data_IF_031877088868
#
_entry.id   IF_031877088868
#
_cell.length_a   1.000
_cell.length_b   1.000
_cell.length_c   1.000
_cell.angle_alpha   90.00
_cell.angle_beta   90.00
_cell.angle_gamma   90.00
#
_symmetry.space_group_name_H-M   'P 1'
#
loop_
_entity.id
_entity.type
_entity.pdbx_description
1 polymer ?
#
# COMPACT_ATOMS: atom_id res chain seq x y z
N UNK A 1 9.26 2.43 9.71
CA UNK A 1 8.54 1.22 10.80
C UNK A 1 6.87 1.32 10.09
N UNK A 2 6.33 2.23 10.62
CA UNK A 2 4.83 2.66 10.58
C UNK A 2 4.93 2.60 9.13
N UNK A 3 5.56 3.52 8.61
CA UNK A 3 5.66 3.70 6.75
C UNK A 3 5.47 2.03 6.27
N UNK A 4 6.34 0.88 6.40
CA UNK A 4 6.20 -0.31 6.07
C UNK A 4 4.75 -0.88 6.49
N UNK A 5 4.56 -0.92 7.75
CA UNK A 5 3.24 -1.55 8.15
C UNK A 5 2.24 -1.12 7.73
N UNK A 6 1.99 0.44 7.33
CA UNK A 6 0.96 0.90 6.54
C UNK A 6 0.54 0.34 5.52
N UNK A 7 2.00 0.56 4.52
CA UNK A 7 1.83 -0.39 2.91
C UNK A 7 1.81 -1.60 3.22
N UNK A 8 2.08 -2.47 4.18
CA UNK A 8 1.18 -4.26 3.96
C UNK A 8 -0.09 -3.62 4.12
N UNK A 9 -0.61 -3.07 5.52
CA UNK A 9 -1.99 -2.92 5.79
C UNK A 9 -2.89 -2.42 4.94
N UNK A 10 -2.48 -1.86 3.81
CA UNK A 10 -2.86 -1.64 2.48
C UNK A 10 -3.32 -2.12 1.86
N UNK A 11 -2.24 -3.01 1.33
CA UNK A 11 -1.59 -4.02 0.19
C UNK A 11 -2.68 -5.45 0.62
N UNK A 12 -2.73 -5.93 1.93
CA UNK A 12 -3.59 -6.45 2.21
C UNK A 12 -5.16 -6.49 2.46
N UNK A 13 -5.42 -5.15 3.31
CA UNK A 13 -7.12 -4.90 2.79
C UNK A 13 -7.41 -4.77 1.20
N UNK A 14 -6.93 -4.59 0.55
CA UNK A 14 -6.77 -5.20 -1.01
C UNK A 14 -6.87 -6.24 -1.97
N UNK A 15 -6.04 -7.29 -0.81
CA UNK A 15 -5.76 -8.76 -1.31
C UNK A 15 -4.47 -8.90 -2.16
N UNK A 16 -3.53 -8.05 -2.34
CA UNK A 16 -2.49 -8.15 -3.11
C UNK A 16 -1.43 -8.66 -2.57
N UNK A 17 -1.74 -8.66 -1.05
CA UNK A 17 -0.67 -9.61 -0.09
C UNK A 17 -1.33 -10.47 1.01
N UNK A 18 -0.76 -11.92 1.67
CA UNK A 18 -1.50 -12.44 2.51
C UNK A 18 -1.39 -12.14 3.69
N UNK A 19 -2.22 -12.35 4.45
CA UNK A 19 -2.44 -12.37 5.94
C UNK A 19 -0.76 -12.59 6.93
N UNK A 20 -0.60 -14.00 6.18
CA UNK A 20 0.88 -14.43 6.87
C UNK A 20 2.17 -13.26 6.57
N UNK A 21 1.90 -13.29 5.45
CA UNK A 21 3.13 -12.08 4.96
C UNK A 21 2.89 -10.45 5.82
N UNK A 22 1.54 -9.98 6.05
CA UNK A 22 1.50 -9.14 7.25
C UNK A 22 2.11 -9.32 8.49
N UNK A 23 1.38 -10.39 9.00
CA UNK A 23 1.74 -11.36 10.38
C UNK A 23 3.24 -11.19 10.31
N UNK A 24 4.03 -11.63 9.24
CA UNK A 24 5.42 -11.82 9.73
C UNK A 24 6.28 -10.53 9.76
N UNK A 25 5.95 -10.05 8.84
CA UNK A 25 6.15 -8.11 9.11
C UNK A 25 6.11 -8.11 10.21
N UNK A 26 4.78 -7.80 10.73
CA UNK A 26 4.55 -7.55 11.93
C UNK A 26 5.28 -7.67 13.48
N UNK A 27 4.89 -9.05 12.95
CA UNK A 27 6.12 -9.49 14.41
C UNK A 27 7.72 -9.80 14.75
N UNK A 28 8.13 -9.43 13.29
CA UNK A 28 9.20 -8.96 12.67
C UNK A 28 9.84 -7.95 13.82
N UNK A 29 8.65 -6.91 13.57
CA UNK A 29 9.07 -5.39 13.85
C UNK A 29 8.70 -5.35 15.77
N UNK A 30 7.88 -6.15 16.02
CA UNK A 30 7.52 -6.38 17.55
C UNK A 30 8.57 -6.95 18.46
N UNK A 31 8.87 -7.89 17.66
CA UNK A 31 10.45 -8.50 18.16
C UNK A 31 11.47 -7.51 18.47
N UNK A 32 11.88 -6.83 17.62
CA UNK A 32 13.00 -5.32 17.89
C UNK A 32 12.35 -4.59 19.20
N UNK A 33 11.05 -4.38 19.08
CA UNK A 33 10.45 -3.21 19.73
C UNK A 33 9.18 -3.54 20.48
N UNK A 34 9.69 -4.83 21.35
CA UNK A 34 8.78 -5.43 22.07
C UNK A 34 7.65 -3.93 23.46
N UNK A 35 8.17 -3.22 23.72
CA UNK A 35 8.00 -2.16 24.23
C UNK A 35 7.02 -1.09 23.88
N UNK A 36 7.03 -1.15 22.76
CA UNK A 36 6.40 -0.45 21.42
C UNK A 36 4.75 -0.54 21.60
N UNK A 37 4.02 0.31 22.08
CA UNK A 37 2.28 0.45 22.21
C UNK A 37 1.73 0.22 21.29
N UNK A 38 2.01 1.11 20.06
CA UNK A 38 1.47 0.52 18.85
C UNK A 38 1.61 -0.56 18.25
N UNK A 39 2.91 -1.24 18.15
CA UNK A 39 2.73 -2.56 17.73
C UNK A 39 2.37 -3.45 18.82
N UNK A 40 2.25 -3.87 19.73
CA UNK A 40 1.17 -4.02 20.52
C UNK A 40 -0.11 -4.33 20.38
N UNK A 41 -0.85 -3.39 19.93
CA UNK A 41 -2.26 -2.79 19.79
C UNK A 41 -2.40 -3.63 18.42
N UNK A 42 -1.34 -3.51 17.07
CA UNK A 42 -1.51 -4.26 16.13
C UNK A 42 -2.01 -5.75 15.90
N UNK A 43 -0.90 -6.08 16.61
CA UNK A 43 -0.48 -7.49 17.26
C UNK A 43 -1.86 -8.52 17.50
N UNK A 44 -2.77 -7.57 18.46
CA UNK A 44 -3.68 -7.63 18.97
C UNK A 44 -5.12 -7.66 17.77
N UNK A 45 -4.99 -6.81 16.74
CA UNK A 45 -5.98 -6.30 15.91
C UNK A 45 -6.14 -7.32 14.57
N UNK A 46 -4.77 -8.48 14.06
CA UNK A 46 -4.83 -8.85 12.78
C UNK A 46 -6.39 -9.35 12.06
N UNK A 47 -6.73 -9.35 12.58
CA UNK A 47 -8.62 -9.54 12.41
C UNK A 47 -9.43 -8.75 11.93
N UNK A 48 -9.15 -7.38 12.24
CA UNK A 48 -9.70 -5.84 11.34
C UNK A 48 -8.57 -4.65 10.61
N UNK A 49 -8.52 -5.54 9.38
CA UNK A 49 -7.57 -4.54 8.89
C UNK A 49 -8.06 -3.43 8.73
N UNK A 50 -9.07 -2.65 8.29
CA UNK A 50 -9.79 -1.47 8.08
C UNK A 50 -9.56 -0.85 9.80
N UNK A 51 -9.28 -1.67 10.77
CA UNK A 51 -9.62 -0.70 11.96
C UNK A 51 -7.54 -0.82 12.46
N UNK A 52 -7.08 -1.29 11.40
CA UNK A 52 -5.43 -1.21 11.58
C UNK A 52 -4.82 -0.18 10.99
N UNK A 53 -5.44 -0.09 9.88
CA UNK A 53 -5.52 1.16 8.93
C UNK A 53 -5.34 2.35 9.64
N UNK A 54 -6.01 2.45 9.96
CA UNK A 54 -7.28 3.56 10.92
C UNK A 54 -5.72 4.10 11.95
N UNK A 55 -5.59 2.92 12.80
CA UNK A 55 -4.73 3.46 13.97
C UNK A 55 -3.48 3.89 13.46
N UNK A 56 -3.11 2.75 12.38
CA UNK A 56 -1.55 3.08 11.88
C UNK A 56 -1.35 4.89 11.66
N UNK A 57 -2.79 5.19 10.65
CA UNK A 57 -3.17 6.78 10.39
C UNK A 57 -2.88 7.55 11.32
N UNK A 58 -4.20 7.35 12.17
CA UNK A 58 -4.07 7.88 13.71
C UNK A 58 -2.71 8.72 14.39
N UNK A 59 -2.00 7.11 14.32
CA UNK A 59 -0.53 7.81 14.80
C UNK A 59 0.49 8.32 13.50
N UNK A 60 0.61 8.25 12.48
CA UNK A 60 1.09 8.70 11.37
C UNK A 60 0.98 10.23 11.64
N UNK A 61 -0.53 10.90 11.58
CA UNK A 61 -0.54 12.03 12.43
C UNK A 61 -0.31 12.99 13.40
N UNK A 62 -0.10 11.72 14.05
CA UNK A 62 0.49 12.63 15.50
C UNK A 62 2.01 12.25 15.33
N UNK A 63 3.18 11.76 14.48
CA UNK A 63 4.07 11.12 14.07
C UNK A 63 4.49 11.41 13.21
N UNK A 64 4.43 12.62 12.88
CA UNK A 64 5.71 13.30 11.32
C UNK A 64 6.09 11.92 10.65
N UNK A 65 4.77 11.12 9.87
CA UNK A 65 5.29 9.86 9.34
C UNK A 65 5.99 10.57 7.76
N UNK A 66 7.00 10.13 7.58
CA UNK A 66 8.17 9.82 6.18
C UNK A 66 6.80 9.51 4.76
N UNK A 67 6.12 10.25 4.13
CA UNK A 67 5.15 9.72 3.22
C UNK A 67 6.10 9.42 2.12
N UNK A 68 7.66 9.87 1.69
CA UNK A 68 8.04 9.83 0.54
C UNK A 68 9.06 8.26 0.89
N UNK A 69 9.25 7.61 2.59
CA UNK A 69 9.92 6.26 2.27
C UNK A 69 8.58 5.27 2.87
N UNK A 70 7.16 5.61 3.23
CA UNK A 70 6.08 5.36 2.86
C UNK A 70 5.55 4.95 1.03
N UNK A 71 5.67 6.12 0.19
CA UNK A 71 5.41 5.67 -0.83
C UNK A 71 6.67 4.91 -1.67
N UNK A 72 7.96 4.86 -1.50
CA UNK A 72 9.15 3.98 -1.71
C UNK A 72 8.72 3.04 -1.75
N UNK A 73 8.12 2.62 -0.21
CA UNK A 73 7.97 1.00 -0.01
C UNK A 73 6.46 0.77 -0.55
N UNK A 74 5.13 1.05 -0.80
CA UNK A 74 4.36 1.20 -1.36
C UNK A 74 4.48 0.81 -2.72
N UNK A 75 5.07 1.72 -3.31
CA UNK A 75 4.91 1.43 -5.33
C UNK A 75 6.25 0.76 -5.04
N UNK A 76 7.12 0.46 -4.55
CA UNK A 76 8.13 -0.88 -5.17
C UNK A 76 7.42 -2.20 -5.02
N UNK A 77 6.58 -2.42 -4.13
CA UNK A 77 5.42 -3.39 -3.42
C UNK A 77 4.74 -3.66 -4.37
N UNK A 78 3.91 -2.55 -4.94
CA UNK A 78 3.10 -2.64 -6.19
C UNK A 78 3.98 -3.33 -7.28
N UNK A 79 4.77 -2.43 -7.99
CA UNK A 79 5.47 -3.08 -8.47
C UNK A 79 6.00 -5.01 -8.62
N UNK A 80 6.88 -5.20 -7.25
CA UNK A 80 6.71 -6.24 -7.05
C UNK A 80 5.14 -7.37 -7.78
N UNK A 81 4.81 -7.07 -7.12
CA UNK A 81 3.41 -7.70 -7.33
C UNK A 81 2.33 -7.78 -9.22
N UNK A 82 3.10 -6.50 -9.38
CA UNK A 82 2.43 -5.90 -11.06
C UNK A 82 3.53 -7.13 -11.45
N UNK A 83 4.60 -7.76 -11.59
CA UNK A 83 5.64 -8.34 -12.51
C UNK A 83 5.56 -9.84 -11.86
N UNK A 84 4.43 -10.18 -10.94
CA UNK A 84 4.33 -11.92 -10.37
C UNK A 84 3.79 -12.27 -11.50
N UNK A 85 4.40 -13.99 -11.97
CA UNK A 85 3.97 -14.86 -13.37
C UNK A 85 2.20 -14.57 -12.94
N UNK A 86 2.27 -14.42 -14.13
CA UNK A 86 0.65 -14.72 -14.62
C UNK A 86 -0.43 -13.33 -13.73
N UNK A 87 0.19 -12.30 -13.26
CA UNK A 87 -0.63 -11.25 -12.92
C UNK A 87 -1.01 -10.08 -14.15
N UNK A 88 -2.69 -10.65 -13.72
CA UNK A 88 -3.91 -9.92 -14.74
C UNK A 88 -3.77 -8.67 -14.83
N UNK A 89 -3.69 -7.64 -15.84
CA UNK A 89 -4.04 -5.99 -15.58
C UNK A 89 -5.03 -5.71 -14.72
N UNK A 90 -6.23 -6.60 -15.61
CA UNK A 90 -7.45 -6.03 -15.33
C UNK A 90 -8.05 -6.28 -13.61
N UNK A 91 -7.54 -7.36 -12.82
CA UNK A 91 -7.50 -8.01 -11.63
C UNK A 91 -6.40 -6.81 -11.18
N UNK A 92 -5.07 -6.51 -10.70
CA UNK A 92 -4.48 -5.14 -11.00
C UNK A 92 -5.13 -3.98 -10.79
N UNK A 93 -5.40 -3.86 -11.81
CA UNK A 93 -5.85 -2.32 -11.97
C UNK A 93 -7.19 -1.97 -11.61
N UNK A 94 -7.89 -2.88 -11.06
CA UNK A 94 -9.71 -3.06 -9.91
C UNK A 94 -9.20 -2.77 -8.62
N UNK A 95 -7.74 -3.13 -8.05
CA UNK A 95 -7.38 -2.78 -7.04
C UNK A 95 -6.96 -1.03 -6.76
N UNK A 96 -6.73 -0.72 -7.62
CA UNK A 96 -5.88 0.50 -6.97
C UNK A 96 -6.58 1.56 -7.03
N UNK A 97 -7.74 2.03 -7.47
CA UNK A 97 -8.90 3.21 -7.21
C UNK A 97 -8.90 2.46 -5.13
N UNK A 98 -9.04 1.60 -4.88
CA UNK A 98 -9.25 1.26 -3.38
C UNK A 98 -7.98 1.07 -2.48
N UNK A 99 -7.24 0.93 -2.84
CA UNK A 99 -5.95 1.35 -2.48
C UNK A 99 -5.85 3.54 -2.14
N UNK A 100 -6.20 3.97 -3.44
CA UNK A 100 -6.07 5.06 -3.39
C UNK A 100 -6.70 6.25 -2.59
N UNK A 101 -8.11 4.90 -2.14
CA UNK A 101 -9.19 5.41 -1.19
C UNK A 101 -9.18 5.59 -0.31
N UNK A 102 -8.33 4.82 0.51
CA UNK A 102 -7.62 4.98 1.45
C UNK A 102 -6.22 5.91 2.11
N UNK A 103 -5.59 5.82 1.35
CA UNK A 103 -4.35 7.01 1.59
C UNK A 103 -4.99 8.25 2.02
N UNK A 104 -3.73 8.91 3.04
CA UNK A 104 -3.89 9.99 3.79
C UNK A 104 -4.34 11.33 2.59
N UNK A 105 -5.36 11.80 3.08
CA UNK A 105 -5.89 13.22 2.43
C UNK A 105 -4.10 13.90 1.62
N UNK A 106 -3.12 14.15 2.45
CA UNK A 106 -1.93 14.88 2.72
C UNK A 106 -1.46 14.36 1.13
N UNK A 107 -1.50 13.13 1.19
CA UNK A 107 -0.61 12.64 0.14
C UNK A 107 -1.95 11.99 -1.43
N UNK A 108 -2.86 12.01 -0.85
CA UNK A 108 -3.79 10.78 -2.36
C UNK A 108 -3.71 11.36 -3.45
N UNK A 109 -3.66 12.95 -3.34
CA UNK A 109 -3.54 14.06 -4.57
C UNK A 109 -2.19 14.15 -5.46
N UNK A 110 -1.27 13.64 -4.47
CA UNK A 110 0.20 13.88 -5.16
C UNK A 110 1.35 12.71 -5.67
N UNK A 111 1.76 13.10 -6.61
CA UNK A 111 2.34 11.52 -7.49
C UNK A 111 3.41 10.89 -6.49
N UNK A 112 3.69 10.06 -6.67
CA UNK A 112 3.12 8.80 -7.22
C UNK A 112 1.74 8.01 -6.93
N UNK A 113 0.70 8.95 -5.97
CA UNK A 113 -0.03 8.16 -5.61
C UNK A 113 -1.55 8.38 -6.03
N UNK A 114 -1.55 9.59 -6.83
CA UNK A 114 -2.30 10.31 -7.74
C UNK A 114 -3.01 9.32 -8.66
N UNK A 115 -1.76 8.53 -9.87
CA UNK A 115 -1.92 7.18 -10.46
C UNK A 115 -2.60 6.50 -10.12
N UNK A 116 -2.65 5.77 -9.09
CA UNK A 116 -4.09 4.79 -8.31
C UNK A 116 -5.25 5.21 -8.48
N UNK A 117 -5.57 6.33 -8.89
CA UNK A 117 -6.86 7.03 -8.53
C UNK A 117 -7.49 6.38 -10.53
N UNK A 118 -6.35 6.51 -11.09
CA UNK A 118 -6.90 6.80 -12.77
C UNK A 118 -6.32 5.57 -13.53
N UNK A 119 -5.02 5.26 -13.13
CA UNK A 119 -4.34 4.37 -13.92
C UNK A 119 -5.00 3.11 -14.60
N UNK A 120 -5.88 2.22 -14.16
CA UNK A 120 -6.89 1.36 -14.85
C UNK A 120 -8.05 1.88 -15.49
N UNK A 121 -7.61 3.21 -15.94
CA UNK A 121 -9.33 4.20 -16.84
C UNK A 121 -9.05 3.61 -18.19
N UNK A 122 -7.44 3.68 -18.70
CA UNK A 122 -7.69 3.37 -20.33
C UNK A 122 -8.25 1.70 -20.80
N UNK A 123 -8.32 0.90 -19.56
CA UNK A 123 -8.74 -0.36 -19.34
C UNK A 123 -10.31 -0.52 -19.79
N UNK A 124 -11.15 0.47 -19.65
CA UNK A 124 -12.56 0.59 -19.91
C UNK A 124 -13.12 0.79 -21.47
N UNK A 125 -11.79 1.15 -22.22
CA UNK A 125 -11.53 1.30 -23.69
C UNK A 125 -10.80 0.66 -24.36
N UNK A 126 -10.70 -0.73 -23.68
CA UNK A 126 -9.57 -1.42 -24.57
C UNK A 126 -7.88 -1.04 -24.73
N UNK A 127 -7.70 -0.09 -23.90
CA UNK A 127 -5.81 0.23 -24.27
C UNK A 127 -4.81 0.36 -23.19
N UNK A 128 -4.78 -0.88 -23.09
CA UNK A 128 -4.27 -1.50 -22.46
C UNK A 128 -2.41 -1.04 -21.77
N UNK A 129 -2.23 -0.57 -23.34
CA UNK A 129 -0.57 -0.15 -23.74
C UNK A 129 -0.64 1.37 -22.64
N UNK A 130 -1.60 1.79 -23.00
CA UNK A 130 -1.49 3.22 -21.65
C UNK A 130 -1.64 3.13 -20.54
N UNK A 131 -2.38 1.92 -20.02
CA UNK A 131 -2.33 1.80 -18.59
C UNK A 131 -0.63 1.34 -18.15
N UNK A 132 -0.44 0.33 -18.99
CA UNK A 132 0.99 -0.29 -18.70
C UNK A 132 1.62 1.10 -18.90
N UNK A 133 1.70 2.33 -19.54
CA UNK A 133 2.77 3.20 -19.58
C UNK A 133 2.36 4.01 -18.13
N UNK A 134 1.14 4.16 -17.80
CA UNK A 134 0.90 4.88 -16.31
C UNK A 134 1.74 4.06 -15.12
N UNK A 135 1.29 2.80 -15.38
CA UNK A 135 1.83 1.86 -14.05
C UNK A 135 3.25 2.06 -13.77
N UNK A 136 4.30 1.66 -15.49
CA UNK A 136 5.51 1.89 -15.26
C UNK A 136 6.15 3.42 -15.06
N UNK A 137 5.72 4.55 -15.58
CA UNK A 137 5.75 5.63 -14.93
C UNK A 137 5.71 5.69 -13.72
N UNK A 138 4.53 5.39 -12.43
CA UNK A 138 4.34 5.09 -11.46
C UNK A 138 5.53 4.47 -10.45
N UNK A 139 6.07 3.75 -11.05
CA UNK A 139 7.34 2.56 -10.52
C UNK A 139 8.36 3.26 -10.74
N UNK A 140 8.96 4.27 -11.52
CA UNK A 140 10.02 5.03 -11.86
C UNK A 140 9.97 5.74 -10.60
N UNK A 141 8.63 6.42 -10.27
CA UNK A 141 8.91 7.88 -9.26
C UNK A 141 9.82 7.88 -8.71
N UNK A 142 10.77 6.61 -7.56
CA UNK A 142 11.58 6.42 -6.97
C UNK A 142 12.28 6.35 -7.22
N UNK A 143 12.59 6.05 -7.98
CA UNK A 143 14.04 5.34 -8.56
C UNK A 143 15.18 5.94 -9.03
#
# INVERSE_FOLDING_TARGET
>A
MVEILLSYAILLYVGLVSDAEYKENLNAHFLKHPDNALLLELEWRTLDIQGTIKIIFDYSLENNVDYDMFGCFLISKLEEVYYKDNMDIRFFGSKMYSIWSVLPSEIQNKEPFWTLCYGDDPLSWGDERQTRELYQKMFQYYK
#
